data_IF_157511594887
#
_entry.id   IF_157511594887
#
_cell.length_a   1.000
_cell.length_b   1.000
_cell.length_c   1.000
_cell.angle_alpha   90.00
_cell.angle_beta   90.00
_cell.angle_gamma   90.00
#
_symmetry.space_group_name_H-M   'P 1'
#
loop_
_entity.id
_entity.type
_entity.pdbx_description
1 polymer ?
#
# COMPACT_ATOMS: atom_id res chain seq x y z
N UNK A 1 55.82 26.56 17.03
CA UNK A 1 56.98 27.79 16.33
C UNK A 1 58.09 27.34 15.55
N UNK A 2 57.89 28.03 13.94
CA UNK A 2 59.09 27.34 13.10
C UNK A 2 58.60 26.81 11.94
N UNK A 3 58.18 27.30 10.86
CA UNK A 3 58.37 26.48 9.90
C UNK A 3 59.79 26.67 8.69
N UNK A 4 59.95 25.97 8.38
CA UNK A 4 61.15 25.71 7.07
C UNK A 4 60.64 25.19 6.03
N UNK A 5 60.80 24.96 4.56
CA UNK A 5 60.75 26.07 3.45
C UNK A 5 61.13 25.02 2.22
N UNK A 6 60.42 25.52 1.52
CA UNK A 6 60.43 24.88 -0.34
C UNK A 6 62.19 24.06 -0.36
N UNK A 7 61.82 22.90 -1.32
CA UNK A 7 62.57 22.86 -2.63
C UNK A 7 61.99 21.73 -3.69
N UNK A 8 61.91 22.94 -4.98
CA UNK A 8 61.61 21.90 -6.33
C UNK A 8 62.76 21.35 -6.82
N UNK A 9 62.24 20.28 -6.88
CA UNK A 9 63.04 19.61 -8.17
C UNK A 9 62.49 19.18 -9.75
N UNK A 10 62.24 19.95 -10.73
CA UNK A 10 62.14 19.72 -11.47
C UNK A 10 62.63 17.93 -12.07
N UNK A 11 61.92 17.16 -12.58
CA UNK A 11 62.39 16.04 -13.67
C UNK A 11 60.95 16.05 -14.67
N UNK A 12 61.81 15.93 -15.97
CA UNK A 12 61.52 15.97 -17.00
C UNK A 12 60.26 15.16 -17.79
N UNK A 13 59.74 14.76 -18.48
CA UNK A 13 58.75 14.20 -19.36
C UNK A 13 59.81 13.38 -20.22
N UNK A 14 59.48 12.05 -20.55
CA UNK A 14 60.10 11.45 -21.38
C UNK A 14 57.97 11.15 -22.41
N UNK A 15 57.92 11.44 -23.07
CA UNK A 15 57.50 11.38 -24.09
C UNK A 15 57.45 9.94 -24.98
N UNK A 16 56.71 8.53 -24.60
CA UNK A 16 56.68 7.75 -25.52
C UNK A 16 55.31 7.53 -26.52
N UNK A 17 55.57 6.84 -27.24
CA UNK A 17 54.40 6.63 -28.26
C UNK A 17 53.34 6.01 -27.46
N UNK A 18 51.91 6.18 -27.33
CA UNK A 18 51.00 5.53 -26.83
C UNK A 18 50.80 4.72 -28.21
N UNK A 19 50.30 3.51 -27.72
CA UNK A 19 49.46 2.66 -28.31
C UNK A 19 48.59 3.12 -28.59
N UNK A 20 47.88 3.06 -29.88
CA UNK A 20 45.98 3.01 -30.14
C UNK A 20 45.71 1.35 -29.59
N UNK A 21 45.32 1.95 -28.34
CA UNK A 21 44.06 0.72 -27.75
C UNK A 21 42.73 1.21 -29.01
N UNK A 22 42.55 0.05 -29.64
CA UNK A 22 40.65 0.04 -30.36
C UNK A 22 39.94 0.04 -29.09
N UNK A 23 38.97 1.25 -29.40
CA UNK A 23 38.21 1.38 -28.38
C UNK A 23 37.11 -0.22 -29.16
N UNK A 24 37.25 -0.83 -28.43
CA UNK A 24 35.82 -2.31 -28.11
C UNK A 24 34.73 -1.44 -28.00
N UNK A 25 34.27 -1.21 -28.87
CA UNK A 25 32.71 -0.85 -29.17
C UNK A 25 31.97 -1.80 -28.20
N UNK A 26 31.40 -1.38 -26.42
CA UNK A 26 30.85 -2.49 -25.89
C UNK A 26 29.44 -3.28 -27.16
N UNK A 27 29.68 -4.25 -27.33
CA UNK A 27 28.60 -4.73 -28.05
C UNK A 27 27.32 -4.71 -26.81
N UNK A 28 26.07 -4.60 -27.69
CA UNK A 28 25.28 -5.53 -26.51
C UNK A 28 25.16 -6.32 -25.25
N UNK A 29 25.31 -6.06 -24.52
CA UNK A 29 25.55 -6.67 -23.17
C UNK A 29 24.06 -7.68 -23.57
N UNK A 30 24.52 -9.11 -24.12
CA UNK A 30 23.30 -10.00 -23.59
C UNK A 30 22.78 -10.58 -22.14
N UNK A 31 22.10 -9.88 -22.01
CA UNK A 31 21.57 -10.46 -20.21
C UNK A 31 21.46 -12.31 -20.50
N UNK A 32 22.61 -13.32 -19.64
CA UNK A 32 22.50 -14.89 -19.85
C UNK A 32 21.49 -15.56 -19.23
N UNK A 33 20.83 -16.05 -19.68
CA UNK A 33 19.91 -16.86 -19.84
C UNK A 33 20.73 -18.30 -18.76
N UNK A 34 20.25 -18.06 -17.63
CA UNK A 34 21.08 -18.91 -16.38
C UNK A 34 20.08 -20.38 -15.65
N UNK A 35 18.92 -20.24 -16.06
CA UNK A 35 17.93 -21.53 -15.88
C UNK A 35 16.90 -21.12 -17.08
N UNK A 36 16.41 -22.35 -17.53
CA UNK A 36 14.98 -22.39 -18.82
C UNK A 36 13.81 -23.10 -17.87
N UNK A 37 12.64 -22.78 -17.41
CA UNK A 37 11.71 -23.55 -17.16
C UNK A 37 10.40 -23.62 -18.12
N UNK A 38 10.61 -24.53 -19.22
CA UNK A 38 9.29 -24.46 -20.31
C UNK A 38 9.77 -23.24 -21.29
N UNK A 39 8.89 -22.47 -20.98
CA UNK A 39 9.06 -21.04 -22.03
C UNK A 39 9.17 -20.25 -20.85
N UNK A 40 10.11 -20.02 -19.73
CA UNK A 40 10.24 -19.26 -18.96
C UNK A 40 11.31 -19.43 -18.73
N UNK A 41 12.04 -17.82 -18.46
CA UNK A 41 13.50 -18.16 -18.15
C UNK A 41 13.87 -17.11 -16.61
N UNK A 42 15.26 -17.87 -16.03
CA UNK A 42 15.66 -16.67 -15.22
C UNK A 42 16.96 -16.40 -15.96
N UNK A 43 17.07 -14.88 -15.78
CA UNK A 43 18.22 -14.03 -16.29
C UNK A 43 18.97 -14.06 -15.17
N UNK A 44 20.72 -13.94 -15.58
CA UNK A 44 21.65 -13.31 -14.35
C UNK A 44 21.30 -12.29 -14.03
N UNK A 45 20.68 -11.46 -14.62
CA UNK A 45 20.44 -9.95 -13.94
C UNK A 45 19.30 -10.00 -12.55
N UNK A 46 18.65 -11.33 -13.10
CA UNK A 46 17.48 -11.10 -11.73
C UNK A 46 18.22 -11.78 -10.80
N UNK A 47 18.68 -12.63 -10.61
CA UNK A 47 19.79 -13.56 -9.83
C UNK A 47 20.68 -12.23 -8.72
N UNK A 48 21.14 -12.10 -9.58
CA UNK A 48 22.29 -11.13 -9.66
C UNK A 48 21.54 -9.36 -8.52
N UNK A 49 20.42 -8.57 -9.13
CA UNK A 49 19.46 -8.33 -8.73
C UNK A 49 18.98 -8.33 -7.09
N UNK A 50 18.31 -9.95 -7.31
CA UNK A 50 17.56 -10.05 -6.01
C UNK A 50 18.72 -10.05 -5.05
N UNK A 51 20.09 -10.78 -5.43
CA UNK A 51 20.96 -10.82 -4.59
C UNK A 51 21.56 -9.34 -3.77
N UNK A 52 22.02 -8.38 -4.53
CA UNK A 52 21.95 -7.02 -4.26
C UNK A 52 21.10 -6.64 -3.48
N UNK A 53 19.12 -6.63 -3.67
CA UNK A 53 18.45 -6.38 -2.65
C UNK A 53 18.94 -7.03 -1.40
N UNK A 54 19.16 -8.63 -1.18
CA UNK A 54 19.20 -9.09 0.17
C UNK A 54 20.38 -8.33 0.91
N UNK A 55 21.39 -7.91 0.31
CA UNK A 55 22.69 -7.62 0.67
C UNK A 55 22.44 -5.68 1.01
N UNK A 56 21.57 -5.20 0.73
CA UNK A 56 21.05 -4.06 1.13
C UNK A 56 20.46 -3.60 2.26
N UNK A 57 19.49 -5.19 2.42
CA UNK A 57 18.65 -5.15 3.70
C UNK A 57 19.80 -5.31 5.11
N UNK A 58 20.83 -5.77 4.84
CA UNK A 58 21.93 -6.08 5.62
C UNK A 58 22.03 -7.31 5.58
N UNK A 59 22.00 -8.12 5.52
CA UNK A 59 22.04 -10.09 5.51
C UNK A 59 23.41 -10.19 5.12
N UNK A 60 24.34 -11.41 5.28
CA UNK A 60 25.02 -11.76 4.89
C UNK A 60 26.14 -12.42 3.74
N UNK A 61 26.38 -11.87 3.34
CA UNK A 61 27.15 -12.67 2.24
C UNK A 61 27.08 -14.29 2.23
N UNK A 62 26.42 -14.58 1.53
CA UNK A 62 26.47 -16.12 0.97
C UNK A 62 26.79 -16.87 -0.10
N UNK A 63 27.06 -17.69 -0.23
CA UNK A 63 26.85 -18.87 -1.34
C UNK A 63 25.18 -19.82 -1.09
N UNK A 64 24.98 -19.67 -0.07
CA UNK A 64 23.64 -20.30 0.21
C UNK A 64 22.57 -19.64 0.07
N UNK A 65 22.75 -18.13 0.25
CA UNK A 65 21.95 -17.34 -0.07
C UNK A 65 21.62 -17.02 -1.17
N UNK A 66 22.56 -16.98 -2.00
CA UNK A 66 22.38 -17.02 -3.88
C UNK A 66 21.53 -18.08 -3.62
N UNK A 67 22.10 -19.69 -3.63
CA UNK A 67 21.39 -20.64 -4.18
C UNK A 67 19.57 -20.45 -3.32
N UNK A 68 19.63 -20.20 -1.86
CA UNK A 68 18.30 -19.99 -1.51
C UNK A 68 17.66 -18.94 -2.52
N UNK A 69 17.99 -17.87 -3.04
CA UNK A 69 17.32 -16.86 -4.68
C UNK A 69 17.37 -17.60 -5.27
N UNK A 70 18.31 -18.43 -5.89
CA UNK A 70 18.13 -19.02 -7.45
C UNK A 70 17.04 -19.81 -7.44
N UNK A 71 16.59 -21.00 -6.23
CA UNK A 71 15.77 -21.99 -5.93
C UNK A 71 14.31 -20.93 -6.29
N UNK A 72 13.86 -19.75 -5.35
CA UNK A 72 13.00 -19.42 -5.31
C UNK A 72 12.78 -18.38 -6.50
N UNK A 73 13.84 -18.39 -7.25
CA UNK A 73 13.39 -17.64 -8.91
C UNK A 73 13.08 -18.95 -9.97
N UNK A 74 13.64 -20.12 -9.77
CA UNK A 74 13.24 -21.28 -10.20
C UNK A 74 11.57 -21.96 -10.21
N UNK A 75 11.22 -22.11 -9.06
CA UNK A 75 10.32 -22.29 -8.49
C UNK A 75 8.85 -21.21 -8.42
N UNK A 76 9.25 -19.97 -8.69
CA UNK A 76 8.12 -19.08 -8.96
C UNK A 76 8.06 -19.46 -10.93
N UNK A 77 8.85 -19.51 -11.49
CA UNK A 77 9.21 -20.24 -12.60
C UNK A 77 8.23 -21.19 -13.39
N UNK A 78 8.52 -22.37 -12.70
CA UNK A 78 7.34 -23.40 -12.18
C UNK A 78 6.13 -23.17 -11.70
N UNK A 79 5.80 -22.65 -10.95
CA UNK A 79 4.61 -22.03 -10.45
C UNK A 79 3.67 -21.71 -11.75
N UNK A 80 4.71 -20.89 -12.69
CA UNK A 80 3.82 -20.23 -13.50
C UNK A 80 3.39 -21.19 -14.94
N UNK A 81 4.75 -21.79 -15.22
CA UNK A 81 4.62 -22.90 -15.84
C UNK A 81 3.78 -23.68 -15.94
N UNK A 82 3.23 -24.20 -14.69
CA UNK A 82 2.52 -25.11 -14.07
C UNK A 82 0.92 -24.75 -14.38
N UNK A 83 0.51 -22.78 -14.11
CA UNK A 83 -0.24 -22.24 -13.79
C UNK A 83 -1.15 -22.37 -15.03
N UNK A 84 -0.12 -22.26 -16.34
CA UNK A 84 -0.52 -22.38 -17.75
C UNK A 84 -1.40 -23.87 -18.03
N UNK A 85 -0.13 -25.01 -17.93
CA UNK A 85 -0.80 -26.01 -17.94
C UNK A 85 -2.00 -26.94 -17.53
N UNK A 86 -2.04 -26.67 -15.69
CA UNK A 86 -3.37 -26.62 -14.97
C UNK A 86 -4.35 -25.90 -15.61
N UNK A 87 -4.49 -24.94 -16.79
CA UNK A 87 -5.44 -23.47 -16.82
C UNK A 87 -6.00 -22.29 -16.13
N UNK A 88 -4.90 -22.09 -15.07
CA UNK A 88 -5.14 -21.43 -14.32
C UNK A 88 -4.94 -19.85 -15.37
N UNK A 89 -6.64 -19.08 -14.84
CA UNK A 89 -6.66 -18.03 -15.38
C UNK A 89 -6.73 -16.74 -14.80
N UNK A 90 -5.78 -15.93 -15.13
CA UNK A 90 -6.20 -14.48 -14.61
C UNK A 90 -6.56 -14.07 -15.73
N UNK A 91 -7.65 -12.51 -15.62
CA UNK A 91 -8.45 -12.00 -16.40
C UNK A 91 -7.26 -10.80 -17.06
N UNK A 92 -7.05 -10.19 -18.39
CA UNK A 92 -6.61 -9.24 -18.92
C UNK A 92 -7.16 -8.13 -17.98
N UNK A 93 -8.09 -7.54 -17.42
CA UNK A 93 -8.30 -6.64 -16.88
C UNK A 93 -7.58 -6.89 -15.58
N UNK A 94 -7.74 -7.40 -14.42
CA UNK A 94 -7.09 -7.57 -13.46
C UNK A 94 -5.33 -6.90 -13.48
N UNK A 95 -4.74 -7.98 -14.64
CA UNK A 95 -3.79 -7.61 -15.04
C UNK A 95 -3.26 -6.16 -15.39
N UNK A 96 -3.81 -5.51 -15.79
CA UNK A 96 -4.09 -4.08 -16.41
C UNK A 96 -4.12 -2.89 -15.44
N UNK A 97 -5.04 -3.70 -14.41
CA UNK A 97 -5.55 -2.67 -13.41
C UNK A 97 -4.04 -2.96 -12.31
N UNK A 98 -3.42 -3.46 -11.76
CA UNK A 98 -1.84 -3.89 -11.29
C UNK A 98 -0.87 -2.99 -11.64
N UNK A 99 -0.89 -3.47 -13.48
CA UNK A 99 0.30 -3.09 -14.04
C UNK A 99 -0.07 -1.25 -13.63
N UNK A 100 -1.33 -0.61 -14.04
CA UNK A 100 -1.41 0.57 -14.22
C UNK A 100 -1.05 1.30 -12.99
N UNK A 101 -1.14 0.37 -11.42
CA UNK A 101 -0.99 0.85 -10.27
C UNK A 101 0.30 0.79 -10.13
N UNK A 102 0.84 -0.48 -10.43
CA UNK A 102 2.76 -0.38 -10.58
C UNK A 102 3.13 0.95 -11.30
N UNK A 103 3.57 0.78 -12.03
CA UNK A 103 3.50 2.38 -13.12
C UNK A 103 3.20 3.49 -12.51
N UNK A 104 2.08 3.82 -11.89
CA UNK A 104 2.00 4.76 -11.54
C UNK A 104 2.80 5.66 -10.05
N UNK A 105 3.00 3.97 -8.93
CA UNK A 105 4.55 4.01 -8.13
C UNK A 105 5.47 4.36 -8.42
N UNK A 106 5.99 3.74 -9.85
CA UNK A 106 7.31 3.84 -10.54
C UNK A 106 7.13 4.91 -10.67
N UNK A 107 6.14 5.71 -11.44
CA UNK A 107 6.48 7.04 -11.64
C UNK A 107 6.46 8.10 -10.23
N UNK A 108 5.84 7.67 -9.78
CA UNK A 108 5.74 8.52 -7.94
C UNK A 108 7.61 8.45 -7.67
N UNK A 109 7.73 7.09 -7.87
CA UNK A 109 9.22 7.20 -7.07
C UNK A 109 10.43 7.68 -8.01
N UNK A 110 10.29 7.90 -9.10
CA UNK A 110 10.92 8.62 -10.44
C UNK A 110 10.30 9.89 -10.49
N UNK A 111 9.92 10.58 -9.35
CA UNK A 111 9.87 12.46 -9.49
C UNK A 111 8.85 12.61 -10.56
N UNK A 112 7.76 11.90 -10.39
CA UNK A 112 6.60 11.96 -11.28
C UNK A 112 6.97 12.32 -13.06
N UNK A 113 8.38 12.44 -13.40
CA UNK A 113 8.62 12.49 -14.93
C UNK A 113 8.48 11.46 -15.79
N UNK A 114 7.95 11.40 -16.84
CA UNK A 114 7.85 10.54 -18.19
C UNK A 114 9.05 10.51 -18.88
N UNK A 115 9.76 11.21 -19.18
CA UNK A 115 11.16 11.46 -20.16
C UNK A 115 11.89 10.94 -18.73
N UNK A 116 12.02 11.23 -17.54
CA UNK A 116 13.10 10.54 -16.83
C UNK A 116 12.94 9.48 -16.60
N UNK A 117 12.20 8.67 -16.30
CA UNK A 117 11.85 7.58 -16.28
C UNK A 117 12.20 6.65 -18.09
N UNK A 118 11.48 7.43 -18.76
CA UNK A 118 12.11 6.47 -20.44
C UNK A 118 13.46 6.85 -20.25
N UNK A 119 14.16 7.92 -19.75
CA UNK A 119 15.51 7.73 -19.90
C UNK A 119 16.58 7.17 -19.33
N UNK A 120 15.82 6.57 -18.00
CA UNK A 120 16.80 5.60 -17.59
C UNK A 120 16.31 4.43 -17.22
N UNK A 121 15.26 3.82 -18.04
CA UNK A 121 14.88 2.97 -18.36
C UNK A 121 15.56 2.51 -19.91
N UNK A 122 15.86 3.43 -21.15
CA UNK A 122 16.14 3.52 -22.41
C UNK A 122 15.36 2.81 -22.98
N UNK A 123 13.84 2.83 -22.78
CA UNK A 123 12.47 2.64 -23.33
C UNK A 123 11.47 3.59 -23.09
N UNK A 124 10.84 3.54 -24.39
CA UNK A 124 9.37 4.11 -24.55
C UNK A 124 8.19 3.19 -23.03
N UNK A 125 7.88 4.55 -22.74
CA UNK A 125 6.62 4.39 -21.63
C UNK A 125 5.25 3.33 -22.09
N UNK A 126 4.83 3.02 -22.91
CA UNK A 126 4.64 1.94 -24.05
C UNK A 126 5.25 0.24 -23.75
N UNK A 127 6.66 0.62 -23.88
CA UNK A 127 7.70 -0.72 -24.22
C UNK A 127 7.67 -0.99 -22.10
N UNK A 128 7.65 0.11 -21.65
CA UNK A 128 7.80 -0.18 -20.26
C UNK A 128 6.39 -1.03 -19.27
N UNK A 129 5.27 -0.65 -20.06
CA UNK A 129 4.43 -0.66 -19.73
C UNK A 129 3.95 -2.20 -19.99
N UNK A 130 4.11 -2.38 -20.99
CA UNK A 130 4.22 -3.87 -22.33
C UNK A 130 5.30 -4.78 -21.04
N UNK A 131 6.57 -4.50 -20.82
CA UNK A 131 7.27 -5.59 -20.24
C UNK A 131 7.13 -5.59 -18.47
N UNK A 132 6.51 -4.68 -18.26
CA UNK A 132 5.40 -4.89 -16.72
C UNK A 132 4.83 -5.68 -16.48
N UNK A 133 3.80 -5.23 -17.79
CA UNK A 133 1.93 -6.14 -17.98
C UNK A 133 2.65 -7.70 -17.83
N UNK A 134 3.62 -7.97 -18.36
CA UNK A 134 4.11 -9.76 -18.92
C UNK A 134 4.36 -10.27 -17.42
N UNK A 135 5.60 -9.36 -16.26
CA UNK A 135 6.18 -9.61 -15.49
C UNK A 135 4.80 -9.90 -14.30
N UNK A 136 3.81 -8.76 -14.19
CA UNK A 136 2.40 -8.88 -13.66
C UNK A 136 1.68 -10.26 -13.83
N UNK A 137 1.86 -10.12 -14.90
CA UNK A 137 1.14 -11.96 -15.31
C UNK A 137 1.59 -12.79 -14.72
N UNK A 138 2.77 -13.10 -15.21
CA UNK A 138 3.30 -14.43 -14.40
C UNK A 138 3.16 -14.17 -12.63
N UNK A 139 3.17 -12.87 -12.17
CA UNK A 139 3.18 -12.63 -10.93
C UNK A 139 2.21 -13.23 -9.92
N UNK A 140 0.85 -12.96 -11.13
CA UNK A 140 -0.39 -13.16 -10.18
C UNK A 140 -0.68 -14.72 -10.97
N UNK A 141 -0.32 -15.58 -11.93
CA UNK A 141 -0.41 -16.44 -12.79
C UNK A 141 -0.04 -17.33 -11.58
N UNK A 142 1.67 -17.03 -10.61
CA UNK A 142 2.57 -17.54 -9.48
C UNK A 142 1.91 -17.89 -8.39
N UNK A 143 0.95 -16.60 -8.04
CA UNK A 143 0.25 -16.34 -6.91
C UNK A 143 -1.36 -17.30 -7.23
N UNK A 144 -2.00 -17.12 -7.89
CA UNK A 144 -3.23 -18.05 -7.82
C UNK A 144 -2.85 -19.45 -8.05
N UNK A 145 -1.81 -19.98 -8.70
CA UNK A 145 -1.14 -21.44 -8.19
C UNK A 145 -1.02 -21.48 -6.72
N UNK A 146 0.05 -20.86 -6.70
CA UNK A 146 0.51 -20.80 -4.86
C UNK A 146 -1.02 -21.01 -3.81
N UNK A 147 -2.00 -20.35 -4.30
CA UNK A 147 -3.36 -20.07 -3.64
C UNK A 147 -4.52 -21.52 -3.53
N UNK A 148 -3.99 -22.13 -5.03
CA UNK A 148 -4.22 -23.25 -5.18
C UNK A 148 -4.36 -24.36 -4.82
N UNK A 149 -2.99 -24.24 -4.33
CA UNK A 149 -2.34 -25.20 -3.54
C UNK A 149 -2.55 -25.58 -2.28
N UNK A 150 -2.73 -24.28 -1.73
CA UNK A 150 -2.20 -23.75 -0.06
C UNK A 150 -3.68 -23.45 0.09
N UNK A 151 -4.69 -23.42 -0.64
CA UNK A 151 -6.27 -23.15 -0.12
C UNK A 151 -6.95 -23.83 1.33
N UNK A 152 -6.64 -25.08 0.84
CA UNK A 152 -7.50 -25.85 1.95
C UNK A 152 -6.46 -26.40 3.11
N UNK A 153 -5.45 -25.83 3.35
CA UNK A 153 -4.23 -25.93 4.19
C UNK A 153 -4.71 -25.06 5.70
N UNK A 154 -5.02 -26.18 6.81
CA UNK A 154 -5.38 -25.65 8.23
C UNK A 154 -4.47 -26.50 8.84
N UNK A 155 -4.03 -25.40 9.95
CA UNK A 155 -3.85 -26.38 11.35
C UNK A 155 -4.37 -26.27 12.17
N UNK A 156 -3.96 -27.66 12.81
CA UNK A 156 -4.84 -27.58 14.15
C UNK A 156 -4.31 -27.86 15.60
N UNK A 157 -4.95 -27.61 16.47
CA UNK A 157 -3.77 -27.20 17.62
C UNK A 157 -3.00 -28.06 17.82
N UNK A 158 -3.14 -29.16 17.88
CA UNK A 158 -2.25 -30.65 17.98
C UNK A 158 -0.91 -30.04 17.38
N UNK A 159 -1.15 -29.48 15.83
CA UNK A 159 -0.12 -29.38 14.70
C UNK A 159 1.06 -28.24 15.88
N UNK A 160 -0.23 -27.43 16.02
CA UNK A 160 0.39 -25.89 16.49
C UNK A 160 1.39 -25.90 17.67
N UNK A 161 0.98 -26.61 18.83
CA UNK A 161 2.23 -27.41 19.67
C UNK A 161 3.41 -28.05 19.56
N UNK A 162 2.91 -29.13 18.32
CA UNK A 162 3.75 -29.91 17.83
C UNK A 162 5.13 -28.92 17.06
N UNK A 163 4.43 -28.19 16.58
CA UNK A 163 5.60 -27.26 15.73
C UNK A 163 6.28 -26.11 16.30
N UNK A 164 5.82 -25.56 17.14
CA UNK A 164 6.28 -24.73 18.64
C UNK A 164 7.24 -25.30 19.65
N UNK A 165 6.73 -27.19 20.07
CA UNK A 165 7.71 -27.58 20.56
C UNK A 165 9.24 -28.64 19.92
N UNK A 166 8.93 -28.31 18.75
CA UNK A 166 10.61 -28.52 17.28
C UNK A 166 11.13 -27.36 17.85
N UNK A 167 10.93 -26.00 18.41
CA UNK A 167 11.76 -24.88 17.99
C UNK A 167 12.79 -25.29 19.62
N UNK A 168 14.11 -24.84 19.42
CA UNK A 168 14.93 -24.84 20.57
C UNK A 168 14.36 -23.56 21.30
N UNK A 169 14.32 -23.63 23.25
CA UNK A 169 14.07 -22.44 23.59
C UNK A 169 15.40 -21.48 23.56
N UNK A 170 16.34 -21.33 23.33
CA UNK A 170 17.14 -20.74 23.35
C UNK A 170 17.58 -19.65 21.62
N UNK A 171 16.53 -20.64 20.64
CA UNK A 171 15.81 -20.25 19.55
C UNK A 171 14.36 -19.10 19.54
N UNK A 172 13.94 -19.37 20.49
CA UNK A 172 12.34 -18.91 20.50
C UNK A 172 12.08 -16.94 20.51
N UNK A 173 11.67 -16.54 19.44
CA UNK A 173 11.76 -15.35 19.29
C UNK A 173 11.05 -14.50 20.44
N UNK A 174 12.43 -13.02 21.03
CA UNK A 174 11.58 -12.02 22.22
C UNK A 174 10.71 -11.59 21.51
N UNK A 175 9.55 -11.38 22.13
CA UNK A 175 8.47 -10.23 22.07
C UNK A 175 8.64 -9.02 22.70
N UNK A 176 8.68 -7.83 22.21
CA UNK A 176 8.52 -6.43 23.11
C UNK A 176 6.76 -6.34 23.91
N UNK A 177 7.01 -5.34 24.05
CA UNK A 177 5.48 -5.02 25.31
C UNK A 177 4.66 -5.16 24.30
N UNK A 178 3.52 -6.11 24.36
CA UNK A 178 1.98 -5.95 23.77
C UNK A 178 1.27 -5.14 24.29
N UNK A 179 0.13 -5.02 23.66
CA UNK A 179 -1.53 -3.90 24.29
C UNK A 179 -2.13 -4.94 23.42
N UNK A 180 -3.60 -4.55 24.29
CA UNK A 180 -5.02 -5.08 23.25
C UNK A 180 -5.35 -3.79 23.71
N UNK A 181 -5.77 -3.25 22.67
CA UNK A 181 -6.25 -1.56 22.58
C UNK A 181 -7.15 -1.40 21.67
N UNK A 182 -8.38 -0.85 22.14
CA UNK A 182 -10.32 -1.39 21.17
C UNK A 182 -10.15 0.52 21.05
N UNK A 183 -10.98 0.93 20.11
CA UNK A 183 -11.70 2.06 19.53
C UNK A 183 -12.78 2.27 19.15
N UNK A 184 -13.74 3.28 19.64
CA UNK A 184 -14.88 3.98 19.44
C UNK A 184 -14.67 4.82 18.62
N UNK A 185 -15.37 4.94 17.51
CA UNK A 185 -14.98 6.39 16.59
C UNK A 185 -15.98 7.02 15.77
N UNK A 186 -16.70 8.31 17.01
CA UNK A 186 -17.99 8.40 15.85
C UNK A 186 -17.34 9.89 14.63
N UNK A 187 -17.79 9.95 13.55
CA UNK A 187 -17.51 11.01 12.68
C UNK A 187 -18.59 12.01 12.99
N UNK A 188 -17.73 13.27 13.18
CA UNK A 188 -18.55 14.42 13.48
C UNK A 188 -19.54 14.73 12.49
N UNK A 189 -20.62 14.72 12.68
CA UNK A 189 -22.35 15.30 12.04
C UNK A 189 -21.79 16.62 11.60
N UNK A 190 -21.37 17.41 10.37
CA UNK A 190 -21.71 18.48 10.16
C UNK A 190 -23.19 19.49 10.12
N UNK A 191 -23.63 20.21 10.84
CA UNK A 191 -24.78 20.43 10.94
C UNK A 191 -25.48 21.59 9.47
N UNK A 192 -26.37 21.55 9.53
CA UNK A 192 -27.15 22.37 8.18
C UNK A 192 -26.71 23.92 8.30
N UNK A 193 -26.64 24.34 9.21
CA UNK A 193 -25.82 25.70 9.19
C UNK A 193 -25.31 25.80 8.42
N UNK A 194 -23.71 24.81 8.97
CA UNK A 194 -22.19 24.77 8.12
C UNK A 194 -22.37 24.12 6.51
N UNK A 195 -23.65 23.19 6.32
CA UNK A 195 -23.65 23.08 4.98
C UNK A 195 -24.24 24.76 4.33
N UNK A 196 -24.98 25.26 4.94
CA UNK A 196 -25.72 26.34 4.28
C UNK A 196 -24.73 27.34 4.14
N UNK A 197 -23.74 28.03 5.28
CA UNK A 197 -22.86 28.61 4.81
C UNK A 197 -21.85 28.49 3.48
N UNK A 198 -21.47 27.56 3.40
CA UNK A 198 -20.62 26.70 2.48
C UNK A 198 -21.51 26.88 1.35
N UNK A 199 -23.05 26.39 1.17
CA UNK A 199 -23.76 26.76 0.00
C UNK A 199 -24.17 28.15 -0.33
N UNK A 200 -23.72 29.07 0.69
CA UNK A 200 -24.35 30.66 0.36
C UNK A 200 -22.67 31.16 0.04
N UNK A 201 -21.54 30.87 0.05
CA UNK A 201 -20.03 30.81 0.01
C UNK A 201 -20.01 30.62 -1.53
N UNK A 202 -20.42 29.58 -2.11
CA UNK A 202 -20.86 28.93 -3.65
C UNK A 202 -21.76 29.78 -4.34
N UNK A 203 -22.98 30.26 -4.12
CA UNK A 203 -23.95 31.03 -4.10
C UNK A 203 -23.18 32.55 -5.29
N UNK A 204 -22.56 32.79 -4.18
CA UNK A 204 -21.85 34.31 -4.32
C UNK A 204 -20.66 33.75 -5.02
N UNK A 205 -19.75 32.77 -5.28
CA UNK A 205 -19.31 32.61 -6.63
C UNK A 205 -19.34 32.51 -7.44
N UNK A 206 -21.17 31.83 -7.81
CA UNK A 206 -21.84 31.59 -9.30
C UNK A 206 -22.82 33.00 -9.21
N UNK A 207 -22.71 33.77 -8.28
CA UNK A 207 -23.37 35.38 -9.09
C UNK A 207 -21.83 36.03 -9.51
N UNK A 208 -20.99 35.86 -8.85
CA UNK A 208 -19.98 36.71 -9.55
C UNK A 208 -19.11 36.37 -10.65
N UNK A 209 -19.85 34.81 -11.18
CA UNK A 209 -19.19 34.33 -12.42
C UNK A 209 -20.71 34.56 -13.23
N UNK A 210 -21.99 34.85 -13.22
CA UNK A 210 -22.23 35.02 -13.77
C UNK A 210 -22.81 36.50 -14.44
N UNK A 211 -22.14 37.51 -13.36
CA UNK A 211 -21.70 38.90 -13.75
C UNK A 211 -20.60 38.86 -14.72
N UNK A 212 -19.92 37.92 -15.35
CA UNK A 212 -18.63 37.33 -15.86
C UNK A 212 -17.07 37.97 -15.46
N UNK A 213 -17.00 37.46 -14.30
CA UNK A 213 -16.32 37.36 -13.64
C UNK A 213 -15.50 36.10 -13.96
N UNK A 214 -14.19 35.39 -14.24
CA UNK A 214 -13.74 34.39 -14.54
C UNK A 214 -13.78 33.13 -13.57
N UNK A 215 -14.60 32.01 -14.09
CA UNK A 215 -14.18 30.97 -13.41
C UNK A 215 -13.72 30.47 -13.25
N UNK A 216 -12.26 30.34 -14.04
CA UNK A 216 -11.11 29.52 -13.63
C UNK A 216 -10.22 30.55 -12.72
N UNK A 217 -10.13 31.52 -12.68
CA UNK A 217 -9.20 32.72 -11.86
C UNK A 217 -10.55 32.47 -10.06
N UNK A 218 -11.80 32.15 -9.86
CA UNK A 218 -12.25 31.87 -8.82
C UNK A 218 -11.96 30.82 -8.44
N UNK A 219 -11.75 29.61 -9.17
CA UNK A 219 -11.19 27.85 -9.29
C UNK A 219 -9.96 28.06 -8.40
N UNK A 220 -9.26 28.65 -8.89
CA UNK A 220 -8.05 29.01 -8.46
C UNK A 220 -7.43 29.65 -7.23
N UNK A 221 -8.68 30.95 -6.64
CA UNK A 221 -8.21 30.88 -5.68
C UNK A 221 -9.18 30.66 -4.22
N UNK A 222 -10.24 29.94 -4.84
CA UNK A 222 -11.19 29.49 -3.98
C UNK A 222 -11.40 28.42 -3.42
N UNK A 223 -11.17 27.38 -4.60
CA UNK A 223 -11.40 25.83 -4.83
C UNK A 223 -10.30 25.44 -4.15
N UNK A 224 -10.86 24.13 -2.66
CA UNK A 224 -10.14 23.08 -2.10
C UNK A 224 -9.55 22.14 -2.62
N UNK A 225 -10.14 21.42 -4.04
CA UNK A 225 -9.66 21.32 -4.73
C UNK A 225 -8.09 21.48 -5.22
N UNK A 226 -6.86 20.58 -4.94
CA UNK A 226 -6.04 21.47 -5.57
C UNK A 226 -5.26 20.88 -6.78
N UNK A 227 -6.33 20.03 -7.74
CA UNK A 227 -6.05 20.20 -9.14
C UNK A 227 -6.58 21.26 -10.10
N UNK A 228 -8.30 21.61 -9.46
CA UNK A 228 -8.86 23.02 -9.45
C UNK A 228 -7.94 24.11 -9.11
N UNK A 229 -7.29 24.45 -8.13
CA UNK A 229 -6.33 25.53 -8.06
C UNK A 229 -5.20 25.40 -9.10
N UNK A 230 -4.84 24.41 -9.10
CA UNK A 230 -3.97 24.91 -10.46
C UNK A 230 -4.04 24.87 -11.65
N UNK A 231 -5.06 24.40 -12.24
CA UNK A 231 -5.29 24.06 -13.55
C UNK A 231 -6.78 24.86 -13.95
N UNK A 232 -7.36 25.60 -13.11
CA UNK A 232 -8.78 26.52 -12.95
C UNK A 232 -9.93 25.43 -12.79
N UNK A 233 -10.17 24.34 -12.19
CA UNK A 233 -11.11 23.72 -12.19
C UNK A 233 -11.36 22.98 -13.69
N UNK A 234 -10.80 22.90 -14.53
CA UNK A 234 -11.31 22.15 -15.34
C UNK A 234 -10.99 20.67 -15.93
N UNK A 235 -11.26 19.53 -16.12
CA UNK A 235 -11.18 18.61 -15.50
C UNK A 235 -10.84 17.56 -16.91
N UNK A 236 -11.42 18.70 -18.43
CA UNK A 236 -10.83 17.72 -19.53
C UNK A 236 -11.86 17.11 -20.23
N UNK A 237 -12.24 16.10 -20.85
CA UNK A 237 -13.59 15.22 -21.41
C UNK A 237 -13.52 14.08 -20.53
N UNK A 238 -14.15 13.73 -19.74
CA UNK A 238 -14.28 12.26 -19.27
C UNK A 238 -15.38 11.72 -19.93
N UNK A 239 -15.92 10.09 -19.77
CA UNK A 239 -16.74 9.49 -20.14
C UNK A 239 -17.76 9.23 -19.16
N UNK A 240 -18.70 8.84 -19.53
CA UNK A 240 -19.63 8.21 -18.26
C UNK A 240 -19.79 7.50 -17.67
N UNK A 241 -19.32 7.24 -16.00
CA UNK A 241 -19.06 6.70 -14.99
C UNK A 241 -17.72 6.73 -14.56
N UNK A 242 -17.56 7.81 -14.90
CA UNK A 242 -15.64 8.05 -14.50
C UNK A 242 -15.99 8.82 -13.09
N UNK A 243 -16.80 9.54 -12.92
CA UNK A 243 -17.08 10.56 -11.80
C UNK A 243 -18.08 10.08 -10.93
N UNK A 244 -18.33 10.48 -9.71
CA UNK A 244 -19.13 10.39 -8.49
C UNK A 244 -20.36 10.44 -9.20
N UNK A 245 -21.56 9.64 -8.77
CA UNK A 245 -23.21 9.79 -9.23
C UNK A 245 -23.59 11.37 -9.42
N UNK A 246 -23.50 11.83 -8.31
CA UNK A 246 -23.30 13.23 -7.77
C UNK A 246 -23.33 14.24 -8.77
N UNK A 247 -21.76 14.05 -8.89
CA UNK A 247 -20.89 15.29 -10.01
C UNK A 247 -21.66 14.62 -11.46
N UNK A 248 -21.58 13.62 -11.91
CA UNK A 248 -22.22 13.53 -13.27
C UNK A 248 -23.81 13.80 -13.43
N UNK A 249 -24.54 13.47 -12.34
CA UNK A 249 -26.52 13.66 -12.55
C UNK A 249 -26.06 15.42 -12.81
N UNK A 250 -25.29 16.06 -12.05
CA UNK A 250 -25.57 17.79 -12.41
C UNK A 250 -24.79 18.12 -13.76
N UNK A 251 -23.76 17.60 -13.86
CA UNK A 251 -23.21 17.62 -15.19
C UNK A 251 -24.35 17.48 -16.61
N UNK A 252 -24.82 16.36 -16.37
CA UNK A 252 -25.40 15.90 -17.66
C UNK A 252 -27.24 16.98 -17.71
N UNK A 253 -27.32 17.40 -16.34
CA UNK A 253 -28.38 18.23 -16.29
C UNK A 253 -28.53 20.06 -17.15
N UNK A 254 -27.04 20.36 -17.40
CA UNK A 254 -26.41 21.33 -17.63
C UNK A 254 -26.58 21.14 -19.08
N UNK A 255 -26.74 22.57 -19.64
CA UNK A 255 -26.53 23.21 -20.64
C UNK A 255 -24.95 23.21 -21.49
N UNK A 256 -24.58 23.33 -22.45
CA UNK A 256 -23.27 23.68 -22.91
C UNK A 256 -23.22 25.70 -21.77
N UNK A 257 -22.25 25.91 -21.50
CA UNK A 257 -21.96 26.84 -20.75
C UNK A 257 -22.42 27.87 -19.32
N UNK A 258 -23.52 26.58 -19.07
CA UNK A 258 -24.56 26.76 -18.02
C UNK A 258 -23.61 26.40 -16.42
N UNK A 259 -23.84 27.41 -15.87
CA UNK A 259 -22.96 27.10 -14.26
C UNK A 259 -24.51 26.64 -13.64
N UNK A 260 -23.88 25.46 -12.51
CA UNK A 260 -24.65 24.79 -11.60
C UNK A 260 -25.39 25.66 -10.45
N UNK A 261 -26.40 25.01 -9.59
CA UNK A 261 -26.50 25.27 -8.30
C UNK A 261 -25.29 24.58 -7.37
N UNK A 262 -24.98 25.03 -6.32
CA UNK A 262 -24.64 24.45 -5.39
C UNK A 262 -25.35 22.70 -5.19
N UNK A 263 -24.09 21.98 -5.34
CA UNK A 263 -24.70 20.17 -5.13
C UNK A 263 -23.57 19.76 -4.09
N UNK A 264 -23.97 19.03 -3.22
CA UNK A 264 -23.27 17.89 -2.55
C UNK A 264 -22.85 16.90 -3.39
N UNK A 265 -21.52 16.06 -2.93
CA UNK A 265 -20.57 14.91 -3.31
C UNK A 265 -20.09 14.71 -1.68
N UNK A 266 -19.60 13.32 -2.33
CA UNK A 266 -18.35 12.75 -0.79
C UNK A 266 -17.38 13.47 -0.48
N UNK A 267 -17.15 14.41 -1.66
CA UNK A 267 -15.79 15.11 -1.34
C UNK A 267 -16.04 16.59 -0.68
N UNK A 268 -17.69 16.98 -0.83
CA UNK A 268 -17.97 18.14 0.13
C UNK A 268 -19.01 18.90 -1.48
N UNK A 269 -19.10 20.60 -1.28
CA UNK A 269 -19.78 21.39 -2.11
C UNK A 269 -19.31 21.47 -3.69
N UNK A 270 -20.18 21.39 -4.13
CA UNK A 270 -19.53 21.97 -5.77
C UNK A 270 -20.68 23.07 -6.30
N UNK A 271 -20.06 23.87 -7.06
CA UNK A 271 -20.70 24.37 -8.52
C UNK A 271 -19.43 24.23 -9.57
N UNK A 272 -20.60 23.54 -10.80
CA UNK A 272 -19.95 22.98 -11.57
C UNK A 272 -20.18 24.17 -13.32
N UNK A 273 -19.28 24.46 -13.96
CA UNK A 273 -19.63 24.71 -15.78
C UNK A 273 -19.53 23.48 -17.00
N UNK A 274 -20.67 23.65 -17.58
CA UNK A 274 -20.38 22.71 -18.32
C UNK A 274 -19.69 23.33 -19.54
N UNK A 275 -18.45 22.36 -20.03
CA UNK A 275 -17.88 23.42 -20.96
C UNK A 275 -18.10 23.00 -22.29
N UNK A 276 -18.64 21.77 -22.77
CA UNK A 276 -18.41 20.90 -23.69
C UNK A 276 -18.96 19.57 -23.45
N UNK A 277 -20.00 18.92 -24.39
CA UNK A 277 -20.37 17.86 -24.38
C UNK A 277 -19.96 17.38 -25.97
N UNK A 278 -19.43 15.86 -25.83
CA UNK A 278 -19.04 14.96 -27.23
C UNK A 278 -20.19 13.86 -26.98
N UNK A 279 -21.08 13.30 -28.13
CA UNK A 279 -21.93 12.15 -27.26
C UNK A 279 -21.67 11.55 -25.83
N UNK A 280 -21.07 10.56 -25.20
CA UNK A 280 -21.13 10.03 -23.81
C UNK A 280 -20.00 10.79 -23.19
N UNK A 281 -19.24 11.54 -23.73
CA UNK A 281 -17.97 12.35 -23.05
C UNK A 281 -18.75 13.69 -22.63
N UNK A 282 -18.14 14.66 -21.74
CA UNK A 282 -18.15 15.73 -21.39
C UNK A 282 -16.87 16.40 -21.00
N UNK A 283 -16.63 17.59 -21.20
CA UNK A 283 -16.06 18.54 -20.27
C UNK A 283 -16.66 19.66 -19.29
N UNK A 284 -15.95 19.58 -18.20
CA UNK A 284 -16.48 20.67 -17.10
C UNK A 284 -15.63 21.01 -16.56
N UNK A 285 -15.52 22.16 -15.70
CA UNK A 285 -14.93 22.28 -14.37
C UNK A 285 -15.47 22.76 -13.22
N UNK A 286 -15.17 22.80 -12.16
CA UNK A 286 -15.78 22.92 -10.86
C UNK A 286 -15.38 23.53 -9.72
N UNK A 287 -15.94 24.20 -9.09
CA UNK A 287 -15.11 24.42 -7.40
C UNK A 287 -15.71 23.88 -6.30
N UNK A 288 -14.37 23.27 -5.78
CA UNK A 288 -14.98 22.80 -4.28
C UNK A 288 -15.12 23.07 -3.34
N UNK A 289 -15.91 23.25 -2.25
CA UNK A 289 -15.54 23.87 -0.80
C UNK A 289 -15.67 22.70 -0.15
N UNK A 290 -15.27 22.19 1.08
CA UNK A 290 -15.84 21.71 1.98
C UNK A 290 -16.66 22.16 2.87
N UNK A 291 -17.58 21.10 3.97
CA UNK A 291 -17.96 21.90 4.91
C UNK A 291 -17.38 20.69 6.23
N UNK A 292 -16.81 22.15 6.87
CA UNK A 292 -15.91 21.32 7.77
C UNK A 292 -17.14 21.82 9.17
N UNK A 293 -16.94 21.23 10.18
CA UNK A 293 -17.91 20.99 11.25
C UNK A 293 -17.41 22.22 12.17
N UNK A 294 -17.94 22.75 12.58
CA UNK A 294 -18.08 23.74 13.73
C UNK A 294 -17.58 23.33 15.15
N UNK A 295 -17.14 24.05 16.28
CA UNK A 295 -16.89 23.47 17.47
C UNK A 295 -17.89 22.95 18.32
N UNK A 296 -19.39 23.28 17.66
CA UNK A 296 -20.28 22.83 18.28
C UNK A 296 -21.15 21.54 17.76
N UNK A 297 -20.35 21.09 17.03
CA UNK A 297 -20.57 19.91 16.15
C UNK A 297 -19.56 19.04 16.53
N UNK A 298 -18.50 19.20 16.77
CA UNK A 298 -17.56 18.48 17.41
C UNK A 298 -18.00 18.88 19.22
N UNK A 299 -18.62 19.65 19.47
CA UNK A 299 -18.58 19.31 21.39
C UNK A 299 -20.02 18.44 21.26
N UNK A 300 -21.16 18.52 20.61
CA UNK A 300 -21.97 17.59 20.22
C UNK A 300 -21.96 16.19 20.18
N UNK A 301 -20.86 16.13 19.64
CA UNK A 301 -20.49 14.54 19.00
C UNK A 301 -19.20 14.40 20.42
N UNK A 302 -18.52 15.14 21.17
CA UNK A 302 -17.99 14.82 22.15
C UNK A 302 -19.06 14.43 23.07
N UNK A 303 -19.85 15.19 23.51
CA UNK A 303 -21.06 14.67 24.51
C UNK A 303 -21.88 13.34 24.40
N UNK A 304 -21.86 12.95 23.28
CA UNK A 304 -22.11 11.84 22.54
C UNK A 304 -21.64 10.73 23.36
N UNK A 305 -20.43 10.66 22.54
CA UNK A 305 -19.38 10.16 22.87
C UNK A 305 -18.84 10.02 24.80
N UNK A 306 -19.26 10.68 25.47
CA UNK A 306 -19.11 11.04 26.75
C UNK A 306 -20.73 9.76 27.50
N UNK A 307 -21.12 10.52 26.89
CA UNK A 307 -22.82 9.50 27.71
C UNK A 307 -22.67 7.84 26.98
N UNK A 308 -21.77 7.45 25.98
CA UNK A 308 -21.56 6.19 25.42
C UNK A 308 -20.71 5.63 26.08
N UNK A 309 -19.67 5.96 26.36
CA UNK A 309 -18.60 6.14 27.60
C UNK A 309 -18.91 5.36 29.33
N UNK A 310 -19.58 6.43 29.28
CA UNK A 310 -20.66 6.29 31.19
C UNK A 310 -21.26 5.39 30.81
N UNK A 311 -22.25 4.80 29.80
CA UNK A 311 -22.60 3.60 29.34
C UNK A 311 -21.76 1.97 29.48
N UNK A 312 -20.79 2.48 29.54
CA UNK A 312 -19.87 1.23 29.27
C UNK A 312 -19.40 1.01 30.40
N UNK A 313 -18.53 1.92 30.70
CA UNK A 313 -18.18 1.98 32.31
C UNK A 313 -18.93 1.62 33.36
N UNK A 314 -20.35 1.76 33.27
CA UNK A 314 -21.46 1.61 34.61
C UNK A 314 -21.77 0.26 33.95
N UNK A 315 -21.56 -0.53 33.49
CA UNK A 315 -21.60 -1.81 32.47
C UNK A 315 -23.03 -1.98 32.02
N UNK A 316 -24.01 -0.77 31.68
CA UNK A 316 -25.35 -1.19 30.89
C UNK A 316 -24.84 -1.49 29.67
N UNK A 317 -23.50 -1.54 28.80
CA UNK A 317 -23.57 -1.86 27.39
C UNK A 317 -21.95 -2.73 27.56
N UNK A 318 -21.28 -3.75 26.90
CA UNK A 318 -20.14 -4.14 26.65
C UNK A 318 -19.39 -3.45 25.51
N UNK A 319 -18.52 -2.98 25.94
CA UNK A 319 -17.56 -2.27 24.91
C UNK A 319 -17.11 -2.69 23.51
N UNK A 320 -17.44 -4.24 23.58
CA UNK A 320 -17.36 -4.73 21.87
C UNK A 320 -18.25 -4.87 21.14
N UNK A 321 -19.44 -4.73 22.14
CA UNK A 321 -21.20 -4.63 21.32
C UNK A 321 -21.07 -3.39 20.84
N UNK A 322 -20.72 -1.90 21.84
CA UNK A 322 -20.44 -0.66 21.78
C UNK A 322 -20.00 -0.45 20.27
N UNK A 323 -18.48 -1.06 20.33
CA UNK A 323 -17.79 -0.55 18.72
C UNK A 323 -18.77 -1.10 17.76
N UNK A 324 -19.10 -2.17 17.85
CA UNK A 324 -20.14 -2.58 17.10
C UNK A 324 -21.34 -2.18 16.12
N UNK A 325 -22.39 -1.71 16.97
CA UNK A 325 -23.26 -0.77 16.76
C UNK A 325 -23.05 0.26 16.88
N UNK A 326 -21.93 1.32 17.07
CA UNK A 326 -21.88 2.69 17.47
C UNK A 326 -20.84 3.11 16.64
N UNK A 327 -19.70 2.47 16.77
CA UNK A 327 -18.33 2.81 16.09
C UNK A 327 -18.60 3.28 14.28
N UNK A 328 -18.00 3.99 13.91
CA UNK A 328 -17.71 4.47 12.30
C UNK A 328 -17.02 3.91 11.87
N UNK A 329 -16.03 3.49 12.33
CA UNK A 329 -14.39 3.03 12.08
C UNK A 329 -14.79 1.76 11.78
N UNK A 330 -15.08 1.41 10.40
CA UNK A 330 -14.59 -0.10 9.63
C UNK A 330 -13.64 -1.08 10.02
N UNK A 331 -12.35 -0.36 9.82
CA UNK A 331 -11.38 -1.27 10.20
C UNK A 331 -11.57 -2.21 11.70
N UNK A 332 -12.02 -1.50 12.95
CA UNK A 332 -12.24 -2.11 14.31
C UNK A 332 -13.27 -2.85 14.70
N UNK A 333 -14.35 -1.92 14.00
CA UNK A 333 -15.70 -2.46 14.19
C UNK A 333 -16.28 -3.59 14.09
N UNK A 334 -15.75 -4.79 13.54
CA UNK A 334 -16.02 -5.85 13.29
C UNK A 334 -15.56 -6.72 14.22
N UNK A 335 -14.31 -6.63 14.94
CA UNK A 335 -13.28 -7.04 15.32
C UNK A 335 -13.71 -6.45 16.81
N UNK A 336 -14.95 -5.57 17.43
CA UNK A 336 -15.54 -5.10 18.61
C UNK A 336 -14.61 -4.29 19.01
N UNK A 337 -13.79 -2.86 17.88
CA UNK A 337 -13.24 -1.94 18.24
C UNK A 337 -11.89 -2.01 18.63
N UNK A 338 -11.61 -3.73 18.42
CA UNK A 338 -9.64 -4.02 18.82
C UNK A 338 -9.06 -3.72 17.33
N UNK A 339 -7.96 -3.39 17.55
CA UNK A 339 -6.70 -3.00 16.74
C UNK A 339 -6.38 -4.43 16.88
N UNK A 340 -5.50 -5.06 15.58
CA UNK A 340 -5.18 -6.39 14.85
C UNK A 340 -3.66 -5.99 13.99
N UNK A 341 -2.98 -6.70 14.70
CA UNK A 341 -1.93 -6.92 14.05
C UNK A 341 -1.65 -7.51 12.50
N UNK A 342 -1.15 -8.10 11.51
CA UNK A 342 -0.91 -8.07 10.34
C UNK A 342 -1.79 -9.72 10.00
N UNK A 343 -1.35 -10.84 11.39
CA UNK A 343 -2.06 -11.92 11.46
C UNK A 343 -3.50 -12.00 11.83
N UNK A 344 -4.45 -11.15 12.47
CA UNK A 344 -5.38 -10.64 12.90
C UNK A 344 -5.62 -11.07 14.31
N UNK A 345 -4.37 -10.83 14.96
CA UNK A 345 -4.67 -11.30 16.72
C UNK A 345 -4.51 -9.85 17.21
N UNK A 346 -5.68 -9.60 18.31
CA UNK A 346 -5.97 -8.44 19.07
C UNK A 346 -4.70 -7.88 19.99
N UNK A 347 -3.36 -8.35 19.83
CA UNK A 347 -2.61 -8.39 20.68
C UNK A 347 -1.49 -7.59 19.76
N UNK A 348 -1.08 -7.00 19.85
CA UNK A 348 -0.57 -5.84 18.67
C UNK A 348 0.64 -5.08 19.33
N UNK A 349 1.80 -5.08 19.00
CA UNK A 349 3.34 -4.61 19.45
C UNK A 349 2.93 -2.91 19.71
N UNK A 350 3.91 -2.47 20.64
CA UNK A 350 3.61 -1.53 21.05
C UNK A 350 4.52 -0.19 20.02
N UNK A 351 5.50 -0.68 19.49
CA UNK A 351 6.32 -0.02 18.31
C UNK A 351 5.19 -0.47 16.76
N UNK A 352 4.12 -1.02 16.83
CA UNK A 352 2.89 -0.72 15.54
C UNK A 352 1.73 0.18 16.34
N UNK A 353 1.65 0.74 17.17
CA UNK A 353 0.72 1.46 17.27
C UNK A 353 1.02 3.00 17.32
N UNK A 354 -0.31 3.39 16.47
CA UNK A 354 -0.51 4.91 15.91
C UNK A 354 0.67 5.75 17.83
N UNK A 355 1.18 6.60 17.05
CA UNK A 355 1.78 7.40 19.02
C UNK A 355 0.77 8.51 19.52
N UNK A 356 -0.51 8.77 18.49
CA UNK A 356 -1.26 9.12 19.85
C UNK A 356 -2.51 8.78 20.58
N UNK A 357 -2.60 7.45 20.23
CA UNK A 357 -2.79 6.21 20.86
C UNK A 357 -2.09 5.67 22.32
N UNK A 358 -0.63 5.34 21.98
CA UNK A 358 -0.10 5.16 22.65
C UNK A 358 0.75 6.02 23.80
N UNK A 359 0.27 7.24 23.43
CA UNK A 359 0.38 8.36 24.50
C UNK A 359 -0.51 8.26 25.28
N UNK A 360 -1.89 8.04 24.57
CA UNK A 360 -3.04 8.37 25.23
C UNK A 360 -3.24 7.08 26.46
N UNK A 361 -3.19 5.57 25.89
CA UNK A 361 -2.43 4.23 26.92
C UNK A 361 -1.89 4.66 28.07
N UNK A 362 -0.39 5.00 28.06
CA UNK A 362 0.37 5.59 28.77
C UNK A 362 0.24 6.06 29.87
N UNK A 363 -1.08 6.82 29.80
CA UNK A 363 -1.27 7.57 30.73
C UNK A 363 -2.85 6.65 31.73
N UNK A 364 -2.87 5.87 31.26
CA UNK A 364 -4.28 4.75 31.98
C UNK A 364 -3.66 3.53 32.38
N UNK A 365 -4.17 2.83 32.98
CA UNK A 365 -4.38 1.45 33.56
C UNK A 365 -5.33 0.73 32.59
N UNK A 366 -4.96 -0.80 32.87
CA UNK A 366 -5.69 -1.69 31.96
C UNK A 366 -7.05 -2.02 32.70
N UNK A 367 -7.75 -2.06 31.64
CA UNK A 367 -9.31 -2.06 31.91
C UNK A 367 -10.03 -1.01 31.75
N UNK A 368 -9.14 0.59 31.83
CA UNK A 368 -10.05 1.76 31.39
C UNK A 368 -10.45 2.11 30.06
N UNK A 369 -11.40 3.40 30.50
CA UNK A 369 -11.98 3.34 28.86
C UNK A 369 -11.26 5.42 28.98
N UNK A 370 -10.64 5.84 27.64
CA UNK A 370 -10.08 7.18 27.82
C UNK A 370 -11.67 7.93 27.71
N UNK A 371 -11.37 9.47 28.26
CA UNK A 371 -12.03 10.80 27.68
C UNK A 371 -12.41 10.59 26.47
N UNK A 372 -13.65 11.10 25.80
CA UNK A 372 -13.63 11.77 24.25
C UNK A 372 -12.12 12.36 24.18
N UNK A 373 -11.54 12.09 22.48
CA UNK A 373 -10.24 12.54 22.29
C UNK A 373 -10.86 12.84 20.30
N UNK A 374 -10.78 14.08 20.20
CA UNK A 374 -10.98 14.43 18.73
C UNK A 374 -9.90 14.13 18.32
N UNK A 375 -9.88 13.63 16.85
CA UNK A 375 -9.61 12.71 15.94
C UNK A 375 -9.78 12.44 14.52
N UNK A 376 -8.55 12.99 14.02
CA UNK A 376 -9.00 13.00 12.47
C UNK A 376 -9.40 11.62 11.73
N UNK A 377 -9.66 10.98 10.98
CA UNK A 377 -9.73 9.91 10.54
C UNK A 377 -9.05 9.59 8.95
N UNK A 378 -8.65 8.59 8.80
CA UNK A 378 -7.37 8.26 7.84
C UNK A 378 -7.71 9.24 6.15
N UNK A 379 -9.13 9.28 6.06
CA UNK A 379 -9.92 9.71 5.16
C UNK A 379 -10.06 11.27 5.34
N UNK A 380 -9.40 12.27 6.11
CA UNK A 380 -9.52 13.38 6.50
C UNK A 380 -10.57 14.01 7.25
N UNK A 381 -11.60 13.21 7.91
CA UNK A 381 -12.72 13.78 8.32
C UNK A 381 -12.47 13.75 9.63
N UNK A 382 -13.30 14.64 10.79
CA UNK A 382 -13.30 15.12 11.74
C UNK A 382 -14.03 14.17 12.50
N UNK A 383 -12.99 13.54 13.79
CA UNK A 383 -14.01 12.29 14.24
C UNK A 383 -13.79 12.71 15.64
N UNK A 384 -14.36 12.00 16.76
CA UNK A 384 -14.11 11.72 17.86
C UNK A 384 -14.13 10.34 18.57
N UNK A 385 -12.86 9.87 19.12
CA UNK A 385 -12.52 8.25 19.31
C UNK A 385 -13.04 8.73 20.86
N UNK A 386 -13.06 7.47 21.80
CA UNK A 386 -12.68 6.91 22.79
C UNK A 386 -11.87 5.28 22.33
N UNK A 387 -10.64 5.43 23.94
CA UNK A 387 -10.08 3.94 23.29
C UNK A 387 -10.06 2.79 25.08
N UNK A 388 -10.68 1.84 24.72
CA UNK A 388 -10.41 1.14 25.55
C UNK A 388 -9.40 0.25 25.84
N UNK A 389 -8.42 0.68 27.16
CA UNK A 389 -6.68 -0.28 26.85
C UNK A 389 -7.11 -1.78 27.93
N UNK A 390 -7.11 -2.54 27.20
CA UNK A 390 -7.73 -3.62 27.63
C UNK A 390 -6.62 -4.55 28.39
N UNK A 391 -5.41 -4.31 27.73
CA UNK A 391 -4.24 -5.61 28.94
C UNK A 391 -3.12 -4.80 28.46
N UNK A 392 -1.74 -5.05 28.90
CA UNK A 392 -0.50 -4.96 28.48
C UNK A 392 -0.01 -5.66 28.76
N UNK A 393 0.74 -6.42 28.28
CA UNK A 393 1.84 -7.58 28.01
C UNK A 393 2.86 -7.64 28.13
N UNK A 394 3.81 -7.46 29.32
CA UNK A 394 5.12 -7.02 29.29
C UNK A 394 6.73 -7.64 28.22
N UNK A 395 7.39 -7.56 27.88
CA UNK A 395 8.36 -8.15 26.69
C UNK A 395 8.63 -9.83 27.63
N UNK A 396 8.25 -10.45 26.84
CA UNK A 396 8.75 -12.08 26.97
C UNK A 396 9.46 -12.60 25.47
N UNK A 397 9.53 -14.20 26.28
CA UNK A 397 10.11 -15.28 24.93
C UNK A 397 8.62 -15.78 24.48
N UNK A 398 8.79 -15.66 23.10
CA UNK A 398 7.00 -16.83 22.75
C UNK A 398 6.93 -17.15 23.40
N UNK A 399 5.68 -17.73 23.68
CA UNK A 399 5.19 -18.68 24.65
C UNK A 399 3.77 -19.60 23.82
N UNK A 400 3.04 -20.86 24.24
CA UNK A 400 1.63 -21.26 23.57
C UNK A 400 0.59 -20.23 24.62
N UNK A 401 0.98 -19.87 25.54
CA UNK A 401 -0.32 -19.49 26.13
C UNK A 401 -0.48 -18.12 25.91
N UNK A 402 0.49 -17.41 25.11
CA UNK A 402 0.44 -15.64 25.29
C UNK A 402 0.58 -15.05 23.51
N UNK A 403 1.14 -15.89 22.77
CA UNK A 403 1.14 -16.03 21.42
C UNK A 403 0.68 -16.76 20.90
N UNK A 404 -0.32 -17.43 20.99
CA UNK A 404 -0.97 -18.64 20.12
C UNK A 404 -0.95 -18.51 19.13
N UNK A 405 -1.72 -17.07 18.67
CA UNK A 405 -2.08 -16.63 17.23
C UNK A 405 -1.35 -16.68 15.95
N UNK A 406 0.18 -15.80 16.58
CA UNK A 406 1.73 -15.83 15.67
C UNK A 406 2.11 -17.22 15.85
N UNK A 407 2.11 -18.10 16.80
CA UNK A 407 2.69 -19.15 16.79
C UNK A 407 1.55 -19.85 15.56
N UNK A 408 0.62 -19.94 15.84
CA UNK A 408 -0.50 -20.76 14.63
C UNK A 408 -0.59 -19.87 13.01
N UNK A 409 0.02 -18.93 12.96
CA UNK A 409 0.11 -18.28 11.70
C UNK A 409 1.95 -18.79 11.41
N UNK A 410 2.65 -19.05 11.96
CA UNK A 410 3.57 -19.67 11.74
C UNK A 410 3.54 -20.88 11.74
N UNK A 411 2.87 -21.57 12.29
CA UNK A 411 2.79 -22.93 11.96
C UNK A 411 1.95 -23.30 10.84
N UNK A 412 0.74 -22.66 10.22
CA UNK A 412 0.32 -22.91 9.23
C UNK A 412 1.47 -22.26 8.22
N UNK A 413 2.27 -21.44 7.85
CA UNK A 413 3.45 -20.92 7.16
C UNK A 413 4.16 -22.13 6.57
N UNK A 414 4.76 -22.62 7.61
CA UNK A 414 5.81 -23.89 7.81
C UNK A 414 4.83 -24.97 6.90
N UNK A 415 3.58 -25.25 7.30
CA UNK A 415 2.84 -26.61 6.27
C UNK A 415 2.44 -26.01 5.18
N UNK A 416 2.12 -24.76 4.57
CA UNK A 416 2.35 -24.26 3.72
C UNK A 416 3.53 -24.74 2.81
N UNK A 417 4.25 -23.91 3.40
CA UNK A 417 5.42 -24.44 2.68
C UNK A 417 6.06 -25.65 2.09
N UNK A 418 6.24 -26.46 3.58
CA UNK A 418 6.01 -28.20 2.83
C UNK A 418 5.25 -28.65 2.25
N UNK A 419 3.58 -28.40 1.68
CA UNK A 419 2.99 -28.34 0.88
C UNK A 419 3.15 -28.17 -0.86
N UNK A 420 4.16 -26.81 -0.39
CA UNK A 420 4.43 -26.34 -1.50
C UNK A 420 5.46 -26.75 -2.52
N UNK A 421 6.95 -27.44 -1.38
CA UNK A 421 7.77 -27.93 -1.92
C UNK A 421 7.87 -29.36 -2.14
N UNK A 422 6.81 -30.46 -1.87
CA UNK A 422 6.35 -31.20 -1.92
C UNK A 422 5.23 -31.75 -3.09
N UNK A 423 4.69 -30.35 -3.38
CA UNK A 423 4.20 -29.83 -4.51
C UNK A 423 5.05 -29.65 -5.91
N UNK A 424 6.16 -29.18 -5.70
CA UNK A 424 7.57 -28.86 -6.40
C UNK A 424 8.08 -29.94 -6.83
N UNK A 425 8.53 -30.57 -6.21
CA UNK A 425 9.10 -32.34 -6.12
C UNK A 425 8.26 -33.09 -7.39
N UNK A 426 6.73 -32.84 -7.69
CA UNK A 426 6.36 -33.59 -8.20
C UNK A 426 5.82 -32.80 -9.98
N UNK A 427 5.63 -31.69 -9.79
CA UNK A 427 5.41 -30.65 -10.88
C UNK A 427 6.93 -30.59 -11.49
N UNK A 428 8.42 -30.94 -11.17
CA UNK A 428 9.18 -30.70 -12.25
C UNK A 428 9.23 -31.82 -12.61
N UNK A 429 8.48 -33.33 -12.26
CA UNK A 429 8.50 -34.10 -13.66
C UNK A 429 8.06 -33.79 -14.55
N UNK A 430 6.54 -32.57 -14.88
CA UNK A 430 6.05 -32.13 -15.47
C UNK A 430 6.70 -31.73 -16.68
N UNK A 431 7.27 -30.64 -16.32
CA UNK A 431 8.13 -29.24 -16.87
C UNK A 431 9.52 -29.24 -16.92
N UNK A 432 9.80 -28.93 -18.11
CA UNK A 432 11.13 -29.21 -18.75
C UNK A 432 12.14 -27.92 -17.68
N UNK A 433 13.16 -28.35 -17.18
CA UNK A 433 13.88 -27.16 -16.00
C UNK A 433 15.40 -28.09 -16.78
N UNK A 434 16.06 -26.60 -17.12
CA UNK A 434 17.35 -26.60 -17.85
C UNK A 434 18.43 -25.36 -16.75
N UNK A 435 19.55 -26.19 -16.05
CA UNK A 435 20.19 -24.56 -15.56
C UNK A 435 21.54 -24.90 -16.30
N UNK A 436 21.83 -23.96 -16.38
CA UNK A 436 23.46 -23.45 -16.41
C UNK A 436 24.17 -23.83 -15.74
N UNK A 437 25.35 -25.02 -16.66
CA UNK A 437 26.19 -25.72 -15.11
C UNK A 437 27.10 -24.86 -14.49
N UNK A 438 27.40 -23.73 -15.08
CA UNK A 438 27.73 -22.67 -13.88
C UNK A 438 27.04 -22.32 -12.52
N UNK A 439 25.67 -22.67 -13.00
CA UNK A 439 24.65 -21.99 -11.79
C UNK A 439 23.96 -23.55 -10.55
N UNK A 440 24.48 -24.65 -11.60
CA UNK A 440 24.49 -25.93 -10.63
C UNK A 440 24.79 -26.47 -9.66
N UNK A 441 25.51 -24.74 -8.72
CA UNK A 441 26.43 -25.37 -7.32
C UNK A 441 25.50 -25.77 -6.16
N UNK A 442 23.99 -25.58 -6.41
CA UNK A 442 23.40 -25.15 -5.57
C UNK A 442 22.60 -26.69 -5.87
N UNK A 443 22.88 -27.98 -6.17
CA UNK A 443 22.13 -29.42 -7.06
C UNK A 443 20.80 -29.19 -6.69
N UNK A 444 20.43 -28.30 -7.18
CA UNK A 444 18.57 -27.85 -7.20
C UNK A 444 17.37 -29.11 -7.68
N UNK A 445 17.84 -30.35 -8.09
CA UNK A 445 17.67 -30.71 -9.35
C UNK A 445 18.08 -32.40 -8.77
N UNK A 446 18.51 -32.67 -8.22
CA UNK A 446 19.45 -33.88 -7.18
C UNK A 446 18.81 -33.96 -5.92
#
# INVERSE_FOLDING_TARGET
MKYILNSCLLAGLFMGPSPLLAQDNPGFVVDKIIVKVDNYIVLKSELEGAYQNYLAEGNPASTEAKCALLNRLIVNKLLVAKAEIDSVVVTDEQVDQNTSRRMQLILQNSGNSQEELERAYGKTMDEIRLDLRDQIREQMLGSEMTQRITKDISVTPSEVRRFFNKIPEDSLPFYSSDVEVAQIVKVVKISNAQKEEVKQKLNGLRDRILRGESFSSLAKQFSEDPSAQMNGGEMGFVGRGAMVPEYEANAFKLRKGEVSQPFESPFGFHIMQLIDRRGNEYNSRHILISATPSEEDIGRTEKYMDSLRMKIVTDSIDFQKAAKEYSDDPATKGQGGFFTDADGGTKISIKEIDPVVYFTIDTMKTGQISKPIRYRTDDGKDAVRILYFKTKLPPHQASLKDDWHRIQAAALAEKKDKALEEWFGKAREDVFINIDPEYNFCHLLE
#
